data_IF_990908005645
#
_entry.id   IF_990908005645
#
_cell.length_a   1.000
_cell.length_b   1.000
_cell.length_c   1.000
_cell.angle_alpha   90.00
_cell.angle_beta   90.00
_cell.angle_gamma   90.00
#
_symmetry.space_group_name_H-M   'P 1'
#
loop_
_entity.id
_entity.type
_entity.pdbx_description
1 polymer ?
#
# COMPACT_ATOMS: atom_id res chain seq x y z
N UNK A 1 13.87 9.88 2.83
CA UNK A 1 12.71 9.46 1.95
C UNK A 1 13.58 7.94 1.39
N UNK A 2 12.55 7.16 1.24
CA UNK A 2 13.14 5.70 0.64
C UNK A 2 11.76 5.07 -0.26
N UNK A 3 12.04 4.56 -1.42
CA UNK A 3 11.77 3.92 -2.38
C UNK A 3 11.21 2.29 -1.38
N UNK A 4 9.90 1.78 -1.19
CA UNK A 4 9.93 0.49 -1.14
C UNK A 4 8.99 0.14 -1.90
N UNK A 5 9.05 -1.14 -2.48
CA UNK A 5 8.30 -2.41 -2.95
C UNK A 5 6.66 -2.81 -2.47
N UNK A 6 5.93 -2.25 -2.66
CA UNK A 6 4.67 -2.70 -1.71
C UNK A 6 3.73 -2.00 -2.37
N UNK A 7 2.65 -2.41 -2.00
CA UNK A 7 1.03 -1.52 -2.21
C UNK A 7 0.65 -0.87 -1.04
N UNK A 8 0.03 0.27 -1.19
CA UNK A 8 -0.24 1.18 -0.34
C UNK A 8 -2.18 1.50 -0.20
N UNK A 9 -2.66 1.22 0.66
CA UNK A 9 -4.06 1.46 0.70
C UNK A 9 -4.65 2.42 1.84
N UNK A 10 -5.93 3.39 1.43
CA UNK A 10 -6.42 3.98 2.91
C UNK A 10 -7.63 3.30 3.51
N UNK A 11 -7.56 2.47 4.11
CA UNK A 11 -8.77 2.20 4.97
C UNK A 11 -8.99 2.42 5.79
N UNK A 12 -10.08 3.41 6.07
CA UNK A 12 -11.11 3.39 7.31
C UNK A 12 -10.02 5.02 7.69
N UNK A 13 -9.26 5.96 7.35
CA UNK A 13 -8.26 7.08 7.45
C UNK A 13 -7.07 6.32 7.89
N UNK A 14 -6.78 4.85 7.68
CA UNK A 14 -5.40 4.27 8.30
C UNK A 14 -4.77 3.71 7.26
N UNK A 15 -3.43 4.41 6.75
CA UNK A 15 -2.47 4.16 5.96
C UNK A 15 -2.04 2.34 6.20
N UNK A 16 -3.05 1.30 5.09
CA UNK A 16 -1.96 -0.08 5.41
C UNK A 16 -0.99 -0.26 4.14
N UNK A 17 0.56 -0.12 4.45
CA UNK A 17 1.43 -0.26 3.35
C UNK A 17 1.83 -2.25 3.48
N UNK A 18 1.66 -2.96 1.98
CA UNK A 18 1.59 -4.03 2.20
C UNK A 18 3.29 -4.33 1.10
N UNK A 19 3.97 -5.25 2.06
CA UNK A 19 5.25 -5.40 1.59
C UNK A 19 5.27 -7.22 1.91
N UNK A 20 6.25 -7.01 0.63
CA UNK A 20 6.57 -9.42 0.86
C UNK A 20 7.12 -9.55 -0.40
N UNK A 21 7.27 -10.70 -0.65
CA UNK A 21 7.87 -11.29 -1.73
C UNK A 21 6.77 -10.59 -3.10
N UNK A 22 7.57 -10.83 -4.37
CA UNK A 22 6.96 -10.92 -5.82
C UNK A 22 5.82 -11.66 -6.25
N UNK A 23 4.81 -11.41 -6.41
CA UNK A 23 3.58 -12.62 -7.02
C UNK A 23 3.13 -13.03 -5.67
N UNK A 24 3.74 -12.85 -4.13
CA UNK A 24 2.47 -13.10 -3.23
C UNK A 24 1.50 -12.39 -2.85
N UNK A 25 0.79 -11.90 -3.74
CA UNK A 25 -0.73 -11.52 -4.11
C UNK A 25 -1.28 -9.78 -3.63
N UNK A 26 0.03 -8.64 -3.36
CA UNK A 26 0.05 -7.47 -2.68
C UNK A 26 -1.05 -6.58 -3.57
N UNK A 27 -0.77 -6.95 -4.91
CA UNK A 27 -1.47 -6.04 -5.92
C UNK A 27 -2.82 -6.45 -5.79
N UNK A 28 -3.16 -7.96 -5.32
CA UNK A 28 -4.97 -8.56 -5.72
C UNK A 28 -5.68 -7.93 -4.00
N UNK A 29 -4.69 -8.06 -3.39
CA UNK A 29 -5.24 -7.75 -1.57
C UNK A 29 -5.91 -6.35 -1.35
N UNK A 30 -5.07 -5.36 -2.47
CA UNK A 30 -5.34 -3.98 -2.30
C UNK A 30 -6.38 -3.88 -3.50
N UNK A 31 -6.42 -4.48 -4.52
CA UNK A 31 -7.54 -4.35 -5.28
C UNK A 31 -8.89 -4.72 -4.49
N UNK A 32 -8.71 -6.03 -3.80
CA UNK A 32 -10.09 -6.57 -3.14
C UNK A 32 -10.78 -5.50 -2.13
N UNK A 33 -9.51 -4.37 -1.71
CA UNK A 33 -10.14 -3.76 -0.79
C UNK A 33 -10.57 -2.45 -1.17
N UNK A 34 -10.12 -1.97 -2.78
CA UNK A 34 -10.73 -1.24 -3.04
C UNK A 34 -12.09 -1.30 -3.84
N UNK A 35 -12.74 -2.54 -4.52
CA UNK A 35 -13.40 -2.95 -4.92
C UNK A 35 -14.85 -3.05 -3.52
N UNK A 36 -13.98 -3.43 -2.09
CA UNK A 36 -15.03 -3.07 -1.44
C UNK A 36 -15.41 -1.28 -0.59
N UNK A 37 -14.48 -0.58 -1.65
CA UNK A 37 -14.79 0.76 -1.08
C UNK A 37 -13.70 1.71 -0.65
N UNK A 38 -12.94 0.90 -0.49
CA UNK A 38 -11.71 1.34 0.23
C UNK A 38 -10.42 2.33 -1.37
N UNK A 39 -9.67 3.00 -0.30
CA UNK A 39 -9.15 3.92 -1.64
C UNK A 39 -7.57 3.47 -1.30
N UNK A 40 -6.77 3.00 -2.87
CA UNK A 40 -5.57 2.99 -3.47
C UNK A 40 -5.19 4.16 -3.23
N UNK A 41 -3.69 4.19 -3.06
CA UNK A 41 -2.74 4.85 -2.93
C UNK A 41 -1.36 5.06 -3.98
N UNK A 42 -1.02 3.98 -3.76
CA UNK A 42 0.08 3.72 -4.32
C UNK A 42 0.28 1.91 -4.69
N UNK A 43 0.79 1.34 -5.98
CA UNK A 43 0.78 0.18 -6.32
C UNK A 43 2.59 0.12 -6.77
N UNK A 44 2.70 -0.94 -6.54
CA UNK A 44 4.28 -1.43 -7.22
C UNK A 44 5.30 -0.82 -6.58
N UNK A 45 5.49 0.54 -6.64
CA UNK A 45 6.61 1.46 -5.77
C UNK A 45 5.75 2.84 -4.60
N UNK A 46 6.27 2.56 -3.48
CA UNK A 46 5.73 3.37 -2.82
C UNK A 46 6.83 4.82 -2.10
N UNK A 47 6.62 5.35 -1.96
CA UNK A 47 7.69 6.99 -1.91
C UNK A 47 7.38 6.88 -0.61
N UNK A 48 8.30 6.35 0.76
CA UNK A 48 8.02 6.61 2.21
C UNK A 48 8.86 8.11 2.52
N UNK A 49 8.96 9.32 3.66
CA UNK A 49 9.38 9.81 3.90
C UNK A 49 8.75 9.91 6.08
N UNK A 50 9.95 9.96 6.46
CA UNK A 50 9.66 10.03 7.98
C UNK A 50 9.59 11.56 8.36
N UNK A 51 8.23 11.48 9.03
CA UNK A 51 7.78 12.62 9.73
C UNK A 51 7.51 12.67 11.30
N UNK A 52 8.39 13.61 11.80
CA UNK A 52 8.51 13.07 13.18
C UNK A 52 9.80 12.23 13.86
N UNK A 53 9.88 12.60 15.54
CA UNK A 53 10.47 11.78 16.41
C UNK A 53 10.52 10.12 16.11
#
# INVERSE_FOLDING_TARGET
>A
SSTLHGSLADVYGVGLLFVGDSGVGKSECVLDLVERGHRLVADDLVMVSRRGN
#
